data_IF_466109919286
#
_entry.id   IF_466109919286
#
_cell.length_a   1.000
_cell.length_b   1.000
_cell.length_c   1.000
_cell.angle_alpha   90.00
_cell.angle_beta   90.00
_cell.angle_gamma   90.00
#
_symmetry.space_group_name_H-M   'P 1'
#
loop_
_entity.id
_entity.type
_entity.pdbx_description
1 polymer ?
#
# COMPACT_ATOMS: atom_id res chain seq x y z
N UNK A 1 70.44 -23.31 -6.91
CA UNK A 1 69.58 -22.10 -6.86
C UNK A 1 69.31 -21.34 -8.07
N UNK A 2 68.51 -20.86 -8.44
CA UNK A 2 66.80 -21.21 -8.32
C UNK A 2 66.54 -20.91 -10.20
N UNK A 3 65.74 -21.87 -10.22
CA UNK A 3 64.91 -21.46 -11.73
C UNK A 3 63.34 -20.78 -11.66
N UNK A 4 63.24 -19.73 -11.55
CA UNK A 4 62.05 -18.65 -12.00
C UNK A 4 61.78 -19.12 -12.91
N UNK A 5 59.89 -19.96 -12.52
CA UNK A 5 58.75 -20.45 -13.55
C UNK A 5 58.49 -19.33 -14.18
N UNK A 6 58.45 -18.92 -16.02
CA UNK A 6 57.60 -18.42 -16.78
C UNK A 6 56.19 -18.05 -16.09
N UNK A 7 55.26 -17.13 -16.90
CA UNK A 7 54.25 -17.08 -16.69
C UNK A 7 53.12 -17.79 -17.79
N UNK A 8 52.38 -18.67 -17.74
CA UNK A 8 51.72 -19.26 -18.22
C UNK A 8 50.69 -18.54 -18.83
N UNK A 9 50.71 -18.08 -19.85
CA UNK A 9 49.58 -17.65 -20.42
C UNK A 9 48.66 -18.46 -21.21
N UNK A 10 47.74 -18.58 -20.51
CA UNK A 10 46.35 -19.19 -20.50
C UNK A 10 45.43 -18.86 -21.49
N UNK A 11 45.67 -19.24 -22.84
CA UNK A 11 45.02 -18.47 -24.41
C UNK A 11 43.90 -19.43 -24.10
N UNK A 12 42.68 -18.62 -23.33
CA UNK A 12 41.20 -19.05 -23.51
C UNK A 12 40.50 -19.24 -24.83
N UNK A 13 39.79 -20.48 -25.31
CA UNK A 13 40.07 -21.17 -26.78
C UNK A 13 38.75 -19.93 -27.22
N UNK A 14 38.97 -19.86 -28.90
CA UNK A 14 38.84 -18.61 -28.93
C UNK A 14 36.39 -19.22 -29.31
N UNK A 15 36.28 -20.81 -29.07
CA UNK A 15 35.24 -21.28 -29.36
C UNK A 15 34.31 -21.07 -28.29
N UNK A 16 34.88 -20.55 -26.80
CA UNK A 16 33.79 -20.29 -25.70
C UNK A 16 33.27 -19.10 -25.47
N UNK A 17 34.45 -18.00 -26.51
CA UNK A 17 34.26 -16.54 -26.03
C UNK A 17 32.72 -16.26 -26.61
N UNK A 18 32.96 -16.89 -28.55
CA UNK A 18 31.78 -16.49 -28.81
C UNK A 18 30.60 -17.07 -28.13
N UNK A 19 29.90 -18.50 -27.49
CA UNK A 19 29.44 -19.15 -26.37
C UNK A 19 29.10 -18.20 -25.12
N UNK A 20 30.17 -17.50 -24.36
CA UNK A 20 29.95 -16.53 -23.48
C UNK A 20 29.10 -15.28 -24.06
N UNK A 21 29.41 -14.89 -25.38
CA UNK A 21 29.03 -13.46 -25.86
C UNK A 21 27.55 -13.67 -26.25
N UNK A 22 27.30 -14.84 -26.25
CA UNK A 22 25.51 -15.21 -26.70
C UNK A 22 25.04 -15.43 -25.36
N UNK A 23 25.31 -16.29 -24.54
CA UNK A 23 24.66 -16.37 -23.21
C UNK A 23 24.59 -14.90 -22.79
N UNK A 24 25.37 -13.87 -22.81
CA UNK A 24 25.34 -12.52 -22.35
C UNK A 24 24.42 -11.56 -22.73
N UNK A 25 24.17 -11.68 -24.42
CA UNK A 25 23.52 -11.24 -24.97
C UNK A 25 22.16 -11.98 -24.51
N UNK A 26 21.30 -13.09 -24.54
CA UNK A 26 20.49 -13.96 -23.95
C UNK A 26 19.90 -13.29 -22.79
N UNK A 27 21.48 -13.42 -21.58
CA UNK A 27 20.75 -12.96 -20.38
C UNK A 27 20.70 -11.68 -20.59
N UNK A 28 20.68 -10.29 -21.16
CA UNK A 28 20.34 -9.17 -21.41
C UNK A 28 19.07 -8.99 -22.07
N UNK A 29 19.34 -10.01 -22.95
CA UNK A 29 17.60 -9.92 -23.23
C UNK A 29 16.36 -10.36 -22.46
N UNK A 30 16.66 -11.42 -21.55
CA UNK A 30 15.61 -12.36 -20.93
C UNK A 30 15.62 -10.90 -19.57
N UNK A 31 16.89 -10.36 -19.19
CA UNK A 31 16.67 -9.26 -18.12
C UNK A 31 15.67 -7.85 -18.41
N UNK A 32 15.47 -7.55 -19.97
CA UNK A 32 14.95 -6.67 -20.49
C UNK A 32 13.58 -6.93 -21.16
N UNK A 33 13.18 -8.23 -21.01
CA UNK A 33 11.53 -8.74 -20.83
C UNK A 33 11.05 -8.74 -19.85
N UNK A 34 11.73 -9.12 -18.69
CA UNK A 34 11.37 -9.01 -17.49
C UNK A 34 11.43 -7.67 -16.25
N UNK A 35 12.06 -6.75 -17.20
CA UNK A 35 12.05 -4.92 -16.75
C UNK A 35 10.54 -4.99 -17.00
N UNK A 36 9.64 -5.57 -16.61
CA UNK A 36 7.96 -4.53 -16.38
C UNK A 36 8.60 -3.19 -16.11
N UNK A 37 8.39 -2.14 -16.84
CA UNK A 37 8.57 -0.88 -16.36
C UNK A 37 7.23 -0.79 -15.19
N UNK A 38 7.93 -0.35 -13.91
CA UNK A 38 7.22 -0.25 -12.43
C UNK A 38 6.15 0.69 -13.14
N UNK A 39 4.98 0.53 -13.60
CA UNK A 39 3.77 1.17 -14.46
C UNK A 39 3.53 2.50 -13.96
N UNK A 40 4.14 3.69 -14.34
CA UNK A 40 3.32 4.72 -13.54
C UNK A 40 2.09 4.77 -13.28
N UNK A 41 1.44 4.10 -11.94
CA UNK A 41 0.45 4.13 -11.60
C UNK A 41 0.78 5.61 -11.36
N UNK A 42 0.24 6.66 -12.08
CA UNK A 42 -0.48 8.19 -11.54
C UNK A 42 -1.17 7.77 -10.42
N UNK A 43 -0.64 7.63 -8.70
CA UNK A 43 -1.17 6.91 -7.67
C UNK A 43 -2.00 9.02 -7.41
N UNK A 44 -3.04 8.54 -8.05
CA UNK A 44 -4.12 9.45 -8.16
C UNK A 44 -4.67 9.71 -6.48
N UNK A 45 -4.30 10.07 -5.55
CA UNK A 45 -4.29 10.49 -4.73
C UNK A 45 -5.29 10.33 -3.77
N UNK A 46 -5.84 9.35 -3.12
CA UNK A 46 -7.27 9.22 -2.44
C UNK A 46 -7.80 10.83 -2.34
N UNK A 47 -9.03 10.78 -3.34
CA UNK A 47 -9.90 12.01 -2.79
C UNK A 47 -10.54 11.89 -1.00
N UNK A 48 -10.11 12.67 -0.30
CA UNK A 48 -10.36 12.25 1.37
C UNK A 48 -12.19 12.57 1.09
N UNK A 49 -12.79 12.12 2.16
CA UNK A 49 -14.04 11.45 2.13
C UNK A 49 -14.52 13.30 2.38
N UNK A 50 -16.13 13.50 0.96
CA UNK A 50 -16.64 14.63 1.62
C UNK A 50 -18.04 14.57 2.06
N UNK A 51 -17.86 14.84 3.34
CA UNK A 51 -19.34 15.09 4.25
C UNK A 51 -20.58 14.58 3.79
N UNK A 52 -21.03 15.10 2.58
CA UNK A 52 -22.33 15.01 1.67
C UNK A 52 -22.72 13.40 1.36
N UNK A 53 -21.46 12.70 1.44
CA UNK A 53 -21.59 11.33 1.12
C UNK A 53 -21.97 10.62 1.85
N UNK A 54 -21.86 10.77 3.28
CA UNK A 54 -21.81 9.70 4.50
C UNK A 54 -23.33 10.34 5.35
N UNK A 55 -24.31 9.19 5.66
CA UNK A 55 -25.45 9.46 6.15
C UNK A 55 -25.25 10.09 7.45
N UNK A 56 -26.29 10.45 8.07
CA UNK A 56 -26.96 10.64 9.49
C UNK A 56 -26.19 11.44 10.72
N UNK A 57 -26.27 10.60 11.96
CA UNK A 57 -26.00 10.54 12.96
C UNK A 57 -24.73 9.82 13.32
N UNK A 58 -23.65 10.51 13.62
CA UNK A 58 -23.13 9.12 14.50
C UNK A 58 -23.37 8.19 15.33
N UNK A 59 -22.70 6.68 14.57
CA UNK A 59 -22.88 5.73 15.59
C UNK A 59 -21.71 5.00 15.79
N UNK A 60 -21.80 4.61 17.23
CA UNK A 60 -20.46 3.88 18.45
C UNK A 60 -20.88 2.55 18.71
N UNK A 61 -22.17 1.66 17.81
CA UNK A 61 -22.45 0.58 17.76
C UNK A 61 -21.25 -0.54 17.44
N UNK A 62 -20.98 -1.36 17.92
CA UNK A 62 -19.95 -2.30 17.82
C UNK A 62 -20.35 -2.82 15.91
N UNK A 63 -19.60 -3.34 14.98
CA UNK A 63 -19.59 -3.10 13.89
C UNK A 63 -18.80 -4.44 13.17
N UNK A 64 -18.97 -5.86 13.46
CA UNK A 64 -18.36 -6.83 13.45
C UNK A 64 -17.54 -6.62 12.10
N UNK A 65 -17.58 -6.70 10.70
CA UNK A 65 -17.21 -6.05 9.77
C UNK A 65 -16.14 -5.13 9.34
N UNK A 66 -16.61 -3.94 10.15
CA UNK A 66 -16.08 -2.76 10.25
C UNK A 66 -14.81 -2.99 10.97
N UNK A 67 -14.88 -3.19 12.33
CA UNK A 67 -14.04 -3.67 13.23
C UNK A 67 -13.04 -5.08 12.89
N UNK A 68 -13.44 -5.88 12.46
CA UNK A 68 -12.46 -6.87 11.08
C UNK A 68 -11.76 -6.19 10.40
N UNK A 69 -12.18 -5.27 9.28
CA UNK A 69 -10.98 -4.55 8.40
C UNK A 69 -10.42 -3.90 9.14
N UNK A 70 -10.58 -2.72 9.76
CA UNK A 70 -9.82 -2.09 10.49
C UNK A 70 -8.65 -3.07 11.26
N UNK A 71 -8.91 -4.25 11.85
CA UNK A 71 -8.21 -4.76 12.62
C UNK A 71 -6.80 -5.45 11.57
N UNK A 72 -7.34 -5.81 10.09
CA UNK A 72 -7.00 -6.20 9.36
C UNK A 72 -5.43 -4.87 8.67
N UNK A 73 -6.34 -3.94 8.81
CA UNK A 73 -5.83 -3.06 8.73
C UNK A 73 -4.39 -2.33 9.92
N UNK A 74 -4.61 -3.09 10.71
CA UNK A 74 -3.51 -2.73 11.82
C UNK A 74 -3.73 -1.40 12.49
N UNK A 75 -5.53 -1.33 12.74
CA UNK A 75 -5.81 0.01 13.58
C UNK A 75 -6.34 -0.17 14.39
N UNK A 76 -5.53 -0.54 15.45
CA UNK A 76 -5.91 -1.01 16.82
C UNK A 76 -6.42 -0.33 17.57
N UNK A 77 -5.28 0.71 17.42
CA UNK A 77 -4.84 2.08 18.42
C UNK A 77 -6.23 2.95 18.41
N UNK A 78 -7.60 2.72 18.48
CA UNK A 78 -8.54 3.53 18.47
C UNK A 78 -9.90 3.11 19.08
N UNK A 79 -9.42 3.31 20.86
CA UNK A 79 -10.49 3.74 21.89
C UNK A 79 -11.80 4.50 21.93
N UNK A 80 -11.71 5.67 21.05
CA UNK A 80 -13.06 6.38 20.78
C UNK A 80 -13.38 6.48 19.14
N UNK A 81 -14.07 4.89 18.86
CA UNK A 81 -14.33 5.05 17.33
C UNK A 81 -15.60 4.92 17.13
N UNK A 82 -16.21 6.23 16.10
CA UNK A 82 -17.53 6.53 15.25
C UNK A 82 -17.40 6.54 14.13
N UNK A 83 -18.90 6.16 13.49
CA UNK A 83 -18.49 5.96 11.77
C UNK A 83 -19.88 6.22 11.33
N UNK A 84 -20.30 6.43 9.95
CA UNK A 84 -21.22 6.85 9.11
C UNK A 84 -21.13 6.20 8.19
N UNK A 85 -22.40 5.69 7.64
CA UNK A 85 -22.09 4.52 6.44
C UNK A 85 -22.31 5.28 5.23
N UNK A 86 -21.78 4.94 4.00
CA UNK A 86 -22.09 5.90 2.48
C UNK A 86 -23.68 5.78 2.50
N UNK A 87 -24.49 6.64 1.84
CA UNK A 87 -25.52 7.05 1.41
C UNK A 87 -26.14 5.72 0.60
N UNK A 88 -25.02 5.08 -0.32
CA UNK A 88 -25.70 4.58 -1.32
C UNK A 88 -24.88 3.38 -1.70
N UNK A 89 -23.87 3.31 -0.87
CA UNK A 89 -22.44 2.28 -1.16
C UNK A 89 -22.50 1.80 0.09
N UNK A 90 -22.67 0.11 -0.59
CA UNK A 90 -23.21 -0.49 0.77
C UNK A 90 -21.92 -1.36 1.03
N UNK A 91 -21.62 -0.93 2.59
CA UNK A 91 -19.95 -1.61 3.23
C UNK A 91 -19.07 -0.46 3.09
N UNK A 92 -19.28 0.77 2.94
CA UNK A 92 -18.69 1.84 2.74
C UNK A 92 -19.05 2.55 3.75
N UNK A 93 -17.86 2.76 4.94
CA UNK A 93 -17.86 3.96 6.31
C UNK A 93 -16.97 5.35 6.25
N UNK A 94 -17.16 6.04 6.69
CA UNK A 94 -16.40 6.74 7.30
C UNK A 94 -16.28 6.74 8.72
N UNK A 95 -15.13 6.64 8.42
CA UNK A 95 -14.82 6.35 10.33
C UNK A 95 -14.06 7.54 11.05
N UNK A 96 -14.42 8.08 11.93
CA UNK A 96 -13.08 8.76 12.82
C UNK A 96 -12.75 8.11 14.05
N UNK A 97 -11.55 8.13 14.50
CA UNK A 97 -10.89 7.60 15.34
C UNK A 97 -10.28 8.60 15.91
N UNK A 98 -10.20 8.43 17.42
CA UNK A 98 -9.28 9.24 18.83
C UNK A 98 -8.79 8.61 19.42
N UNK A 99 -7.57 8.57 19.81
CA UNK A 99 -6.90 7.79 20.68
C UNK A 99 -6.35 8.35 21.97
N UNK A 100 -6.83 10.17 22.22
CA UNK A 100 -7.21 10.78 23.31
C UNK A 100 -8.19 11.01 24.14
N UNK A 101 -9.29 10.20 24.15
CA UNK A 101 -10.36 10.78 24.66
C UNK A 101 -11.26 11.40 23.61
N UNK A 102 -11.48 11.74 22.62
CA UNK A 102 -12.07 12.60 21.79
C UNK A 102 -11.91 13.75 21.35
N UNK A 103 -10.51 14.35 21.42
CA UNK A 103 -9.53 15.77 21.64
C UNK A 103 -8.71 15.56 19.99
N UNK A 104 -8.34 14.56 19.66
CA UNK A 104 -7.92 14.68 18.47
C UNK A 104 -8.28 13.51 17.29
N UNK A 105 -9.40 13.83 16.28
CA UNK A 105 -10.02 13.00 15.72
C UNK A 105 -8.68 12.41 13.99
N UNK A 106 -9.04 11.31 13.98
CA UNK A 106 -8.31 11.32 12.52
C UNK A 106 -9.27 10.55 11.67
N UNK A 107 -9.86 10.76 10.04
CA UNK A 107 -10.66 9.83 9.84
C UNK A 107 -9.80 8.83 8.90
N UNK A 108 -10.62 7.83 8.47
CA UNK A 108 -10.73 6.48 7.78
C UNK A 108 -11.25 6.23 6.79
N UNK A 109 -11.34 5.84 5.75
CA UNK A 109 -12.59 4.83 4.55
C UNK A 109 -12.18 3.52 4.38
N UNK A 110 -13.58 3.36 4.92
CA UNK A 110 -13.18 1.71 4.87
C UNK A 110 -14.13 1.17 4.06
N UNK A 111 -14.35 0.22 3.60
CA UNK A 111 -14.40 -0.63 2.73
C UNK A 111 -14.64 -2.06 3.19
N UNK A 112 -15.24 -2.65 3.62
CA UNK A 112 -16.16 -3.81 4.35
C UNK A 112 -15.76 -5.00 3.53
N UNK A 113 -16.76 -4.93 2.60
CA UNK A 113 -16.81 -5.81 1.33
C UNK A 113 -15.66 -5.91 0.47
N UNK A 114 -14.61 -5.15 0.34
CA UNK A 114 -13.23 -5.25 0.05
C UNK A 114 -11.88 -5.32 0.74
N UNK A 115 -12.60 -5.27 2.30
CA UNK A 115 -11.46 -4.99 3.30
C UNK A 115 -10.20 -3.94 3.22
N UNK A 116 -10.56 -2.89 2.14
CA UNK A 116 -9.79 -1.76 1.95
C UNK A 116 -10.18 -0.85 2.85
N UNK A 117 -9.15 -0.23 3.39
CA UNK A 117 -9.12 1.02 4.45
C UNK A 117 -8.01 2.71 3.37
N UNK A 118 -8.81 3.26 3.90
CA UNK A 118 -8.10 4.27 3.11
C UNK A 118 -7.52 5.59 4.29
N UNK A 119 -6.65 6.70 4.28
CA UNK A 119 -6.30 7.21 5.25
C UNK A 119 -5.10 6.67 5.97
N UNK A 120 -4.23 7.51 7.11
CA UNK A 120 -5.40 8.46 7.72
C UNK A 120 -5.66 10.33 7.21
N UNK A 121 -6.86 10.30 7.36
CA UNK A 121 -7.04 11.78 6.45
C UNK A 121 -7.45 13.02 7.43
N UNK A 122 -7.72 14.13 7.69
CA UNK A 122 -8.12 15.01 8.46
C UNK A 122 -9.75 14.96 8.63
N UNK A 123 -10.19 15.52 9.39
CA UNK A 123 -11.89 15.36 9.61
C UNK A 123 -11.87 16.35 8.53
N UNK A 124 -13.29 15.98 8.31
CA UNK A 124 -14.15 17.10 7.63
C UNK A 124 -14.67 18.18 8.04
N UNK A 125 -13.99 19.73 8.08
CA UNK A 125 -14.62 20.77 8.62
C UNK A 125 -16.33 20.98 8.87
N UNK A 126 -16.74 20.41 8.14
CA UNK A 126 -17.88 20.31 7.55
C UNK A 126 -18.85 18.97 8.59
N UNK A 127 -18.33 18.46 8.83
CA UNK A 127 -18.57 17.12 9.29
C UNK A 127 -18.77 17.63 11.70
N UNK A 128 -19.72 17.47 12.31
CA UNK A 128 -19.30 18.02 13.96
C UNK A 128 -18.78 16.59 13.98
N UNK A 129 -17.98 16.75 15.05
CA UNK A 129 -17.16 15.64 16.05
C UNK A 129 -18.18 15.11 16.44
N UNK A 130 -17.92 13.10 16.71
CA UNK A 130 -18.36 12.28 17.20
C UNK A 130 -18.43 12.40 18.86
N UNK A 131 -19.52 13.54 19.71
CA UNK A 131 -19.63 13.59 21.10
C UNK A 131 -20.56 12.39 21.49
#
# INVERSE_FOLDING_TARGET
MNTLPEPEKGGLPMGKIRAVAILLAIAAVVVSIMREEPQSATSRAPKPPVAADFEGNWRRATNTDLSRTMALARIDDCPDLAYRAHKTSQGQFLVYCSSDGGRRWVSWLVWTGTQKVLGPFAPDPLLPVPL
#
